data_IF_511886825348
#
_entry.id   IF_511886825348
#
_cell.length_a   1.000
_cell.length_b   1.000
_cell.length_c   1.000
_cell.angle_alpha   90.00
_cell.angle_beta   90.00
_cell.angle_gamma   90.00
#
_symmetry.space_group_name_H-M   'P 1'
#
loop_
_entity.id
_entity.type
_entity.pdbx_description
1 polymer ?
#
# COMPACT_ATOMS: atom_id res chain seq x y z
N UNK A 1 4.33 16.61 14.69
CA UNK A 1 3.14 15.27 14.37
C UNK A 1 3.55 13.76 14.30
N UNK A 2 3.33 12.97 14.74
CA UNK A 2 3.92 12.10 14.63
C UNK A 2 3.50 10.93 13.30
N UNK A 3 5.10 10.57 12.67
CA UNK A 3 4.96 9.89 11.42
C UNK A 3 3.82 9.36 11.38
N UNK A 4 3.17 9.32 9.99
CA UNK A 4 2.30 8.22 9.90
C UNK A 4 2.71 6.62 9.24
N UNK A 5 2.00 6.09 10.00
CA UNK A 5 2.58 4.88 9.68
C UNK A 5 1.70 3.53 8.53
N UNK A 6 2.80 3.40 7.96
CA UNK A 6 2.42 2.69 6.02
C UNK A 6 2.68 1.43 5.82
N UNK A 7 1.80 0.84 5.92
CA UNK A 7 1.80 -0.47 5.38
C UNK A 7 1.78 -0.59 3.85
N UNK A 8 3.22 -1.24 3.34
CA UNK A 8 3.08 -1.54 2.09
C UNK A 8 2.79 -2.87 1.20
N UNK A 9 1.47 -2.75 0.76
CA UNK A 9 1.04 -3.82 0.39
C UNK A 9 1.59 -4.41 -1.74
N UNK A 10 2.46 -5.55 -1.68
CA UNK A 10 2.56 -5.98 -2.98
C UNK A 10 4.15 -5.52 -3.21
N UNK A 11 5.15 -5.83 -2.05
CA UNK A 11 6.71 -5.47 -2.17
C UNK A 11 7.09 -6.31 -2.27
N UNK A 12 7.83 -6.85 -3.81
CA UNK A 12 8.33 -8.47 -3.83
C UNK A 12 9.86 -8.35 -3.98
N UNK A 13 10.24 -9.30 -3.24
CA UNK A 13 11.54 -10.06 -3.51
C UNK A 13 12.28 -10.63 -5.07
N UNK A 14 11.08 -10.79 -5.70
CA UNK A 14 11.35 -11.59 -7.19
C UNK A 14 10.11 -11.45 -8.09
N UNK A 15 10.06 -10.46 -8.17
CA UNK A 15 8.82 -9.70 -9.45
C UNK A 15 9.59 -9.17 -10.26
N UNK A 16 9.61 -10.00 -11.57
CA UNK A 16 9.80 -9.30 -12.39
C UNK A 16 9.15 -7.64 -12.64
N UNK A 17 8.50 -7.17 -12.26
CA UNK A 17 8.11 -5.80 -12.19
C UNK A 17 7.73 -5.92 -10.88
N UNK A 18 8.53 -4.51 -10.60
CA UNK A 18 8.36 -3.82 -9.08
C UNK A 18 7.98 -2.54 -8.88
N UNK A 19 6.76 -2.20 -9.36
CA UNK A 19 6.54 -1.05 -8.84
C UNK A 19 6.77 -0.30 -7.15
N UNK A 20 6.39 -1.00 -6.39
CA UNK A 20 6.50 -0.54 -5.14
C UNK A 20 8.17 -0.47 -4.45
N UNK A 21 9.31 -1.35 -5.43
CA UNK A 21 10.20 -1.18 -5.28
C UNK A 21 10.87 0.26 -6.24
N UNK A 22 10.75 0.50 -7.20
CA UNK A 22 10.94 1.80 -8.35
C UNK A 22 10.25 3.52 -7.48
N UNK A 23 8.64 3.17 -7.41
CA UNK A 23 8.54 3.93 -6.68
C UNK A 23 7.98 4.42 -5.57
N UNK A 24 7.76 3.78 -4.80
CA UNK A 24 7.18 4.02 -3.69
C UNK A 24 8.14 4.11 -2.59
N UNK A 25 9.15 3.02 -2.11
CA UNK A 25 10.03 2.53 -1.38
C UNK A 25 10.94 3.56 -1.66
N UNK A 26 11.84 4.07 -2.34
CA UNK A 26 12.89 5.23 -2.15
C UNK A 26 12.48 6.53 -1.24
N UNK A 27 10.87 6.69 -2.02
CA UNK A 27 10.52 7.91 -1.12
C UNK A 27 10.18 7.44 0.38
N UNK A 28 9.91 6.55 0.61
CA UNK A 28 9.66 6.34 2.24
C UNK A 28 10.95 6.15 2.77
N UNK A 29 11.99 5.39 2.25
CA UNK A 29 13.46 5.33 2.85
C UNK A 29 13.98 6.53 2.96
N UNK A 30 13.95 7.41 1.65
CA UNK A 30 14.32 9.23 1.94
C UNK A 30 14.21 9.74 3.09
N UNK A 31 15.08 10.39 3.64
CA UNK A 31 15.15 11.73 4.62
C UNK A 31 13.58 12.08 4.52
N UNK A 32 13.60 12.62 3.78
CA UNK A 32 11.74 13.51 3.90
C UNK A 32 11.13 12.72 3.88
N UNK A 33 10.93 11.44 3.13
CA UNK A 33 9.99 10.69 3.90
C UNK A 33 9.85 9.91 5.13
N UNK A 34 10.88 9.82 5.70
CA UNK A 34 10.90 9.28 7.13
C UNK A 34 10.66 10.68 7.33
N UNK A 35 10.70 11.93 7.62
CA UNK A 35 10.38 12.71 8.65
C UNK A 35 8.71 13.01 8.72
N UNK A 36 8.13 12.01 7.29
CA UNK A 36 6.59 12.02 7.60
C UNK A 36 5.99 10.92 7.39
N UNK A 37 6.66 9.68 7.39
CA UNK A 37 6.34 8.12 7.45
C UNK A 37 7.13 7.35 8.11
N UNK A 38 6.71 6.24 8.59
CA UNK A 38 7.18 4.97 9.27
C UNK A 38 6.85 3.62 8.20
N UNK A 39 7.62 3.23 7.56
CA UNK A 39 7.20 2.29 7.03
C UNK A 39 7.03 1.07 8.86
N UNK A 40 5.70 0.35 8.92
CA UNK A 40 5.88 -0.31 9.34
C UNK A 40 5.34 -2.30 9.42
N UNK A 41 4.78 -2.41 8.10
CA UNK A 41 4.21 -3.33 7.62
C UNK A 41 4.58 -3.47 6.23
N UNK A 42 4.35 -4.81 6.10
CA UNK A 42 4.56 -5.42 4.49
C UNK A 42 2.96 -6.73 4.72
N UNK A 43 2.43 -6.45 3.07
CA UNK A 43 1.83 -7.55 2.97
C UNK A 43 1.74 -8.14 1.57
N UNK A 44 1.87 -8.96 1.38
CA UNK A 44 2.39 -9.86 0.18
C UNK A 44 1.02 -11.49 0.09
N UNK A 45 1.53 -12.17 -0.77
CA UNK A 45 0.18 -13.69 -0.99
C UNK A 45 0.55 -14.46 0.17
N UNK A 46 1.43 -14.20 1.18
CA UNK A 46 1.67 -14.98 2.27
C UNK A 46 2.95 -13.92 2.98
N UNK A 47 2.82 -14.80 4.27
CA UNK A 47 4.14 -14.18 5.47
C UNK A 47 5.63 -14.67 5.23
N UNK A 48 5.61 -15.19 4.32
CA UNK A 48 6.81 -15.65 3.91
C UNK A 48 7.37 -15.10 2.75
N UNK A 49 6.58 -14.13 1.98
CA UNK A 49 6.70 -13.77 0.73
C UNK A 49 7.16 -12.73 0.98
N UNK A 50 6.60 -12.11 2.32
CA UNK A 50 6.48 -10.76 2.74
C UNK A 50 7.84 -10.70 3.60
N UNK A 51 8.32 -11.55 4.33
CA UNK A 51 9.36 -11.70 4.97
C UNK A 51 10.56 -12.21 4.06
N UNK A 52 10.37 -12.63 3.03
CA UNK A 52 11.47 -12.50 2.24
C UNK A 52 11.50 -10.95 1.18
N UNK A 53 10.84 -10.25 1.21
CA UNK A 53 10.93 -9.17 0.42
C UNK A 53 11.63 -8.08 1.63
N UNK A 54 11.24 -8.62 2.95
CA UNK A 54 11.88 -7.52 3.90
C UNK A 54 13.10 -8.20 4.17
N UNK A 55 13.57 -9.17 4.16
CA UNK A 55 15.16 -9.49 4.35
C UNK A 55 15.75 -9.13 2.77
N UNK A 56 15.03 -9.04 1.41
CA UNK A 56 15.60 -8.43 0.04
C UNK A 56 16.07 -6.95 0.35
N UNK A 57 14.85 -6.38 0.63
CA UNK A 57 15.29 -4.97 1.33
C UNK A 57 16.37 -3.99 2.46
N UNK A 58 16.68 -5.21 3.41
CA UNK A 58 17.08 -4.73 4.33
C UNK A 58 16.38 -3.55 5.27
N UNK A 59 14.97 -4.26 5.48
CA UNK A 59 14.22 -3.33 6.12
C UNK A 59 14.10 -3.87 7.63
N UNK A 60 13.76 -3.31 8.83
CA UNK A 60 14.07 -3.24 9.99
C UNK A 60 13.40 -4.69 10.29
N UNK A 61 13.60 -5.36 10.96
CA UNK A 61 12.82 -6.24 12.22
C UNK A 61 11.76 -5.98 12.81
N UNK A 62 11.28 -4.89 13.07
CA UNK A 62 10.17 -3.75 13.79
C UNK A 62 9.10 -4.13 12.49
N UNK A 63 9.63 -4.43 11.02
CA UNK A 63 8.71 -4.21 9.97
C UNK A 63 7.62 -5.58 10.09
N UNK A 64 6.51 -5.48 10.35
CA UNK A 64 5.41 -6.83 10.47
C UNK A 64 5.50 -7.01 9.23
N UNK A 65 4.97 -8.87 9.00
CA UNK A 65 4.95 -9.27 7.80
C UNK A 65 3.49 -10.00 7.80
N UNK A 66 2.54 -9.37 6.92
CA UNK A 66 1.25 -10.13 6.68
C UNK A 66 0.97 -10.81 5.35
N UNK A 67 0.39 -11.93 5.68
CA UNK A 67 -0.39 -13.04 4.72
C UNK A 67 -2.02 -12.43 3.97
N UNK A 68 -2.20 -12.06 4.98
CA UNK A 68 -3.72 -11.99 4.95
C UNK A 68 -3.92 -10.71 5.03
N UNK A 69 -5.18 -9.81 4.49
CA UNK A 69 -5.29 -8.48 4.49
C UNK A 69 -6.40 -8.04 5.67
N UNK A 70 -7.14 -9.10 6.15
CA UNK A 70 -7.78 -8.73 7.59
C UNK A 70 -6.96 -8.78 8.43
N UNK A 71 -5.87 -9.36 9.04
CA UNK A 71 -4.97 -9.38 9.41
C UNK A 71 -4.20 -7.96 10.25
N UNK A 72 -3.67 -7.29 8.65
CA UNK A 72 -3.34 -6.26 8.37
C UNK A 72 -3.85 -5.08 8.68
N UNK A 73 -5.48 -4.96 8.32
CA UNK A 73 -6.96 -4.39 8.10
C UNK A 73 -6.99 -4.23 9.95
N UNK A 74 -6.87 -5.44 10.85
CA UNK A 74 -6.82 -5.11 12.29
C UNK A 74 -5.69 -4.78 13.02
N UNK A 75 -4.76 -4.46 12.58
CA UNK A 75 -3.23 -4.01 13.66
C UNK A 75 -3.95 -2.20 13.25
N UNK A 76 -3.44 -1.84 14.76
CA UNK A 76 -4.02 -0.61 15.27
C UNK A 76 -2.83 0.18 14.63
N UNK A 77 -1.80 -1.08 14.68
CA UNK A 77 -0.45 0.35 14.48
C UNK A 77 -0.07 0.80 13.34
N UNK A 78 -1.48 1.03 12.71
CA UNK A 78 -1.41 1.03 10.78
C UNK A 78 -2.56 1.89 10.50
N UNK A 79 -2.04 3.24 9.76
CA UNK A 79 -2.59 4.23 9.61
C UNK A 79 -3.20 4.36 8.27
N UNK A 80 -2.03 3.99 7.71
CA UNK A 80 -1.90 4.40 6.14
C UNK A 80 -1.50 3.10 5.38
N UNK A 81 -2.30 2.34 4.12
CA UNK A 81 -2.49 1.25 3.05
C UNK A 81 -1.99 1.92 2.08
N UNK A 82 -0.66 1.40 1.07
CA UNK A 82 -0.30 1.39 0.35
C UNK A 82 -0.29 0.65 -0.71
N UNK A 83 -1.30 0.39 -2.09
CA UNK A 83 -1.33 -0.81 -2.89
C UNK A 83 -0.89 -0.80 -4.16
N UNK A 84 -0.08 -1.51 -4.47
CA UNK A 84 1.10 -1.77 -5.47
C UNK A 84 1.26 -3.12 -6.44
N UNK A 85 0.20 -3.60 -6.15
CA UNK A 85 -0.47 -5.26 -6.58
C UNK A 85 -0.84 -4.78 -7.91
N UNK A 86 -0.97 -6.20 -8.40
CA UNK A 86 -1.52 -6.46 -10.29
C UNK A 86 -3.42 -6.00 -9.37
N UNK A 87 -3.78 -5.35 -10.60
CA UNK A 87 -5.06 -4.58 -10.62
C UNK A 87 -6.65 -5.86 -9.56
N UNK A 88 -6.50 -6.89 -10.53
CA UNK A 88 -6.99 -8.04 -10.07
C UNK A 88 -6.98 -8.11 -8.56
N UNK A 89 -6.02 -7.72 -7.75
CA UNK A 89 -5.68 -7.84 -6.36
C UNK A 89 -6.28 -6.83 -5.72
N UNK A 90 -6.31 -5.51 -6.46
CA UNK A 90 -6.34 -4.37 -5.37
C UNK A 90 -7.85 -4.56 -4.74
N UNK A 91 -9.09 -4.62 -4.67
CA UNK A 91 -10.13 -5.16 -4.31
C UNK A 91 -9.70 -5.53 -2.89
N UNK A 92 -9.70 -7.39 -3.25
CA UNK A 92 -9.05 -8.16 -2.30
C UNK A 92 -8.27 -7.89 -0.92
N UNK A 93 -7.62 -6.98 -1.44
CA UNK A 93 -5.86 -6.39 -0.42
C UNK A 93 -6.29 -5.42 -0.01
N UNK A 94 -7.34 -4.57 -0.39
CA UNK A 94 -7.96 -2.81 0.18
C UNK A 94 -8.88 -3.07 0.92
N UNK A 95 -10.37 -4.08 0.29
CA UNK A 95 -11.38 -3.94 1.16
C UNK A 95 -11.08 -3.52 2.26
N UNK A 96 -10.43 -4.53 3.05
CA UNK A 96 -10.71 -4.68 4.51
C UNK A 96 -9.98 -3.58 5.39
N UNK A 97 -9.05 -3.35 5.00
CA UNK A 97 -8.28 -1.73 5.36
C UNK A 97 -9.12 -0.44 5.54
N UNK A 98 -9.99 -0.49 4.03
CA UNK A 98 -10.85 0.69 4.04
C UNK A 98 -12.48 0.13 4.72
N UNK A 99 -12.75 -1.11 4.81
CA UNK A 99 -13.60 -1.08 6.01
C UNK A 99 -13.41 -0.74 7.84
N UNK A 100 -12.30 -1.24 8.11
CA UNK A 100 -11.86 -0.80 8.77
C UNK A 100 -11.45 0.59 9.61
N UNK A 101 -11.45 1.88 8.70
CA UNK A 101 -11.32 3.11 8.42
C UNK A 101 -10.07 3.64 8.19
N UNK A 102 -8.96 2.40 7.74
CA UNK A 102 -7.60 2.95 7.61
C UNK A 102 -7.46 4.10 5.89
N UNK A 103 -6.71 4.93 6.26
CA UNK A 103 -6.31 5.83 4.86
C UNK A 103 -5.95 4.40 4.04
N UNK A 104 -6.31 4.82 2.47
CA UNK A 104 -6.07 3.73 1.44
C UNK A 104 -5.62 4.84 0.48
N UNK A 105 -4.15 4.10 -0.35
CA UNK A 105 -3.97 4.48 -1.79
C UNK A 105 -3.75 3.33 -2.50
N UNK A 106 -4.32 3.20 -3.62
CA UNK A 106 -4.56 2.57 -4.53
C UNK A 106 -3.86 3.30 -5.92
N UNK A 107 -2.91 2.29 -6.09
CA UNK A 107 -2.21 2.76 -7.57
C UNK A 107 -2.98 2.56 -8.51
N UNK A 108 -2.90 2.65 -9.49
CA UNK A 108 -3.98 2.96 -10.95
C UNK A 108 -3.85 1.94 -11.39
N UNK A 109 -4.58 1.20 -12.35
CA UNK A 109 -5.97 1.31 -12.14
C UNK A 109 -6.71 1.20 -10.83
N UNK A 110 -7.93 1.69 -10.17
CA UNK A 110 -8.56 1.26 -8.91
C UNK A 110 -8.93 -0.42 -8.66
N UNK A 111 -9.50 -0.21 -9.82
CA UNK A 111 -10.20 -2.12 -9.95
C UNK A 111 -9.68 -2.37 -11.18
N UNK A 112 -10.66 -3.98 -11.67
CA UNK A 112 -9.86 -4.57 -13.08
C UNK A 112 -11.45 -4.47 -13.72
N UNK A 113 -12.35 -3.95 -13.29
CA UNK A 113 -13.53 -3.15 -14.04
C UNK A 113 -14.02 -2.67 -13.39
N UNK A 114 -15.27 -1.58 -13.49
CA UNK A 114 -16.23 -0.73 -13.16
C UNK A 114 -17.18 -1.39 -11.81
N UNK A 115 -18.00 -2.48 -12.20
CA UNK A 115 -18.38 -3.33 -11.06
C UNK A 115 -17.57 -3.19 -9.66
N UNK A 116 -16.59 -3.56 -9.75
CA UNK A 116 -15.54 -4.28 -8.87
C UNK A 116 -15.08 -2.99 -8.26
N UNK A 117 -15.24 -1.80 -8.92
CA UNK A 117 -14.85 -0.72 -8.59
C UNK A 117 -15.64 0.19 -7.20
N UNK A 118 -16.86 0.52 -8.07
CA UNK A 118 -18.34 0.44 -7.51
C UNK A 118 -18.56 -0.62 -6.14
N UNK A 119 -17.82 -1.99 -6.30
CA UNK A 119 -18.22 -2.46 -4.89
C UNK A 119 -17.32 -2.13 -3.83
N UNK A 120 -15.85 -1.98 -4.63
CA UNK A 120 -15.45 -1.97 -3.16
C UNK A 120 -16.05 -0.10 -2.63
N UNK A 121 -16.53 0.61 -3.26
CA UNK A 121 -16.58 2.19 -2.45
C UNK A 121 -18.02 2.48 -2.63
N UNK A 122 -18.58 1.51 -2.55
CA UNK A 122 -20.37 1.14 -2.28
C UNK A 122 -20.71 1.94 -3.04
N UNK A 123 -20.36 2.64 -4.00
CA UNK A 123 -20.85 4.33 -4.52
C UNK A 123 -20.65 5.34 -3.88
N UNK A 124 -19.99 5.23 -2.77
CA UNK A 124 -20.00 6.29 -1.92
C UNK A 124 -18.72 7.15 -2.03
N UNK A 125 -18.70 8.37 -1.59
CA UNK A 125 -17.73 9.12 -1.40
C UNK A 125 -16.53 8.38 -0.36
N UNK A 126 -15.30 8.50 -0.30
CA UNK A 126 -14.20 7.62 0.44
C UNK A 126 -13.45 9.03 0.92
N UNK A 127 -13.59 9.59 2.17
CA UNK A 127 -12.43 10.98 2.18
C UNK A 127 -11.46 10.44 2.74
N UNK A 128 -10.68 9.26 2.94
CA UNK A 128 -9.45 8.89 3.07
C UNK A 128 -8.94 8.11 2.09
N UNK A 129 -8.96 8.30 0.74
CA UNK A 129 -8.64 7.42 -0.06
C UNK A 129 -7.71 8.41 -1.11
N UNK A 130 -6.63 7.91 -1.71
CA UNK A 130 -5.83 8.02 -2.29
C UNK A 130 -5.90 7.46 -4.06
N UNK A 131 -5.84 7.57 -5.02
CA UNK A 131 -5.29 7.04 -6.22
C UNK A 131 -4.04 7.59 -7.03
N UNK A 132 -3.52 6.50 -7.40
CA UNK A 132 -1.71 6.53 -8.15
C UNK A 132 -2.15 6.92 -9.53
N UNK A 133 -2.51 8.43 -9.37
CA UNK A 133 -2.63 9.67 -10.45
C UNK A 133 -1.15 10.61 -10.33
N UNK A 134 -0.13 10.17 -10.26
CA UNK A 134 0.99 11.01 -10.10
C UNK A 134 1.08 11.77 -11.08
N UNK A 135 0.61 11.43 -12.54
CA UNK A 135 1.10 12.27 -13.27
C UNK A 135 0.09 14.11 -13.21
N UNK A 136 -0.58 13.82 -12.50
CA UNK A 136 -0.95 15.00 -12.06
C UNK A 136 -0.43 16.18 -10.85
N UNK A 137 0.54 15.38 -10.26
CA UNK A 137 1.92 16.27 -9.59
C UNK A 137 3.12 16.53 -10.52
N UNK A 138 3.55 16.26 -11.88
CA UNK A 138 4.06 16.13 -12.38
C UNK A 138 4.41 18.05 -12.93
N UNK A 139 5.82 18.79 -12.30
CA UNK A 139 5.51 20.22 -12.60
C UNK A 139 5.26 20.49 -14.16
N UNK A 140 5.28 19.51 -15.01
CA UNK A 140 4.92 20.16 -15.98
C UNK A 140 3.45 19.92 -16.77
N UNK A 141 2.66 19.71 -15.65
CA UNK A 141 1.14 18.90 -15.86
C UNK A 141 0.76 20.53 -15.79
N UNK A 142 0.99 21.62 -16.02
CA UNK A 142 0.46 22.90 -16.22
C UNK A 142 0.75 23.80 -17.74
#
# INVERSE_FOLDING_TARGET
>A
MAPIRVALIGLSASAKVNWAEQAHLPYLQSARGKSHYELVALLNSSVQAAEAARSHFNLPATVKTYGNPDDLARDPDIDLVVCNTRVDTHVPTTAPSLRAGKAVFIEWPLAENYAAAQALTENKRIDASIIGLQGRAASAAC
#
